data_IF_478200680862
#
_entry.id   IF_478200680862
#
_cell.length_a   1.000
_cell.length_b   1.000
_cell.length_c   1.000
_cell.angle_alpha   90.00
_cell.angle_beta   90.00
_cell.angle_gamma   90.00
#
_symmetry.space_group_name_H-M   'P 1'
#
loop_
_entity.id
_entity.type
_entity.pdbx_description
1 polymer ?
#
# COMPACT_ATOMS: atom_id res chain seq x y z
N UNK A 1 -0.85 -0.37 25.49
CA UNK A 1 0.24 0.72 25.81
C UNK A 1 -0.16 1.92 24.99
N UNK A 2 0.59 1.56 23.73
CA UNK A 2 0.00 3.06 22.81
C UNK A 2 -1.46 3.45 22.58
N UNK A 3 -1.71 2.54 22.00
CA UNK A 3 -3.36 2.45 21.91
C UNK A 3 -4.14 3.32 23.41
N UNK A 4 -3.91 2.62 24.75
CA UNK A 4 -4.39 3.79 25.78
C UNK A 4 -3.95 5.23 25.62
N UNK A 5 -2.68 5.31 25.34
CA UNK A 5 -2.08 6.51 24.94
C UNK A 5 -3.24 7.50 24.24
N UNK A 6 -3.58 6.72 22.69
CA UNK A 6 -3.88 6.96 21.78
C UNK A 6 -5.52 7.67 22.09
N UNK A 7 -6.24 6.62 22.52
CA UNK A 7 -7.52 6.89 23.37
C UNK A 7 -7.82 8.36 24.22
N UNK A 8 -6.30 8.36 25.18
CA UNK A 8 -6.39 9.67 26.22
C UNK A 8 -6.30 10.57 24.96
N UNK A 9 -6.15 11.11 24.12
CA UNK A 9 -5.50 12.16 23.46
C UNK A 9 -7.24 11.72 22.43
N UNK A 10 -8.26 11.39 22.72
CA UNK A 10 -9.37 11.43 21.66
C UNK A 10 -8.97 11.16 19.93
N UNK A 11 -7.76 9.94 20.23
CA UNK A 11 -8.13 9.25 18.78
C UNK A 11 -8.14 7.68 18.80
N UNK A 12 -8.35 7.27 17.54
CA UNK A 12 -8.20 5.63 16.77
C UNK A 12 -6.78 4.93 16.83
N UNK A 13 -6.89 4.16 16.14
CA UNK A 13 -5.87 3.46 16.35
C UNK A 13 -5.59 2.28 15.11
N UNK A 14 -6.83 2.84 13.99
CA UNK A 14 -7.01 2.37 12.94
C UNK A 14 -6.07 2.55 12.34
N UNK A 15 -5.44 1.77 11.25
CA UNK A 15 -5.03 2.03 10.16
C UNK A 15 -5.94 1.96 8.20
N UNK A 16 -5.88 2.70 7.84
CA UNK A 16 -6.12 2.33 6.72
C UNK A 16 -5.92 0.60 5.87
N UNK A 17 -6.75 -0.51 4.96
CA UNK A 17 -6.08 -1.03 4.43
C UNK A 17 -4.85 -1.14 3.75
N UNK A 18 -3.81 -1.67 3.61
CA UNK A 18 -2.56 -1.50 2.62
C UNK A 18 -1.77 -2.99 2.87
N UNK A 19 -1.24 -2.52 1.80
CA UNK A 19 0.43 -3.89 1.92
C UNK A 19 1.93 -3.27 2.01
N UNK A 20 2.15 -4.19 2.38
CA UNK A 20 3.64 -3.91 2.66
C UNK A 20 4.33 -4.09 1.28
N UNK A 21 5.32 -3.92 0.95
CA UNK A 21 6.05 -3.51 -0.08
C UNK A 21 7.86 -3.52 0.45
N UNK A 22 8.53 -4.73 -0.26
CA UNK A 22 9.69 -4.30 -0.24
C UNK A 22 10.29 -4.85 -1.52
N UNK A 23 10.84 -3.89 -2.33
CA UNK A 23 11.72 -4.03 -3.47
C UNK A 23 13.06 -4.01 -3.28
N UNK A 24 13.78 -4.80 -3.76
CA UNK A 24 15.39 -4.61 -4.30
C UNK A 24 15.72 -5.56 -5.43
N UNK A 25 16.93 -4.66 -5.73
CA UNK A 25 17.78 -5.12 -7.26
C UNK A 25 18.96 -5.17 -6.97
N UNK A 26 19.91 -5.72 -7.72
CA UNK A 26 21.37 -5.43 -7.57
C UNK A 26 22.06 -4.17 -8.39
N UNK A 27 22.67 -3.44 -7.60
CA UNK A 27 23.44 -2.23 -7.89
C UNK A 27 22.07 -0.74 -8.02
N UNK A 28 21.01 -1.20 -6.78
CA UNK A 28 19.78 -0.16 -6.33
C UNK A 28 19.57 -0.42 -4.84
N UNK A 29 19.25 1.16 -4.10
CA UNK A 29 19.33 1.06 -2.94
C UNK A 29 17.00 0.60 -2.71
N UNK A 30 17.76 -0.50 -1.91
CA UNK A 30 16.38 -1.01 -1.46
C UNK A 30 15.44 -0.29 -0.90
N UNK A 31 13.92 -0.35 -1.39
CA UNK A 31 12.63 0.69 -1.48
C UNK A 31 11.74 -0.35 -0.49
N UNK A 32 11.52 -0.17 0.99
CA UNK A 32 10.84 -0.12 1.76
C UNK A 32 9.37 1.23 1.66
N UNK A 33 8.13 0.50 1.56
CA UNK A 33 7.15 0.97 1.04
C UNK A 33 5.27 0.34 1.47
N UNK A 34 4.45 1.36 1.63
CA UNK A 34 3.61 0.53 1.31
C UNK A 34 2.27 1.55 0.37
N UNK A 35 1.17 0.56 -0.06
CA UNK A 35 0.16 1.06 -0.99
C UNK A 35 -1.24 0.85 -0.58
N UNK A 36 -1.81 1.82 -0.50
CA UNK A 36 -2.92 2.15 0.48
C UNK A 36 -4.29 1.84 -0.37
N UNK A 37 -5.61 1.17 -0.30
CA UNK A 37 -6.40 1.19 -0.64
C UNK A 37 -7.41 2.22 -0.77
N UNK A 38 -8.15 3.32 -1.93
CA UNK A 38 -8.14 4.75 -1.91
C UNK A 38 -10.09 4.84 -1.18
N UNK A 39 -10.79 3.43 -1.29
CA UNK A 39 -12.18 3.38 -0.39
C UNK A 39 -11.79 2.95 0.90
N UNK A 40 -11.02 3.02 1.85
CA UNK A 40 -10.42 2.79 3.15
C UNK A 40 -11.76 3.85 3.65
N UNK A 41 -12.16 3.35 4.93
CA UNK A 41 -12.71 4.58 5.64
C UNK A 41 -11.72 5.21 6.57
N UNK A 42 -10.63 5.04 6.95
CA UNK A 42 -9.61 5.55 7.62
C UNK A 42 -8.49 5.99 6.47
N UNK A 43 -8.09 6.06 4.86
CA UNK A 43 -7.74 6.35 4.60
C UNK A 43 -7.29 7.66 4.62
N UNK A 44 -7.70 9.00 5.42
CA UNK A 44 -7.37 10.57 5.90
C UNK A 44 -7.30 10.39 7.17
N UNK A 45 -7.26 9.18 7.82
CA UNK A 45 -7.21 9.49 9.03
C UNK A 45 -5.87 8.47 9.53
N UNK A 46 -5.27 7.83 9.24
CA UNK A 46 -4.44 7.05 9.71
C UNK A 46 -3.09 7.61 10.73
N UNK A 47 -3.76 6.40 12.00
CA UNK A 47 -3.08 6.47 13.12
C UNK A 47 -1.66 6.96 13.51
N UNK A 48 -0.85 6.20 12.27
CA UNK A 48 0.32 6.36 12.16
C UNK A 48 1.21 7.47 11.11
N UNK A 49 0.69 8.02 10.49
CA UNK A 49 0.62 9.18 9.60
C UNK A 49 1.26 9.12 8.06
N UNK A 50 1.26 7.34 8.11
CA UNK A 50 2.16 7.10 6.83
C UNK A 50 1.33 7.18 5.28
N UNK A 51 0.32 7.13 5.73
CA UNK A 51 -0.85 7.87 4.06
C UNK A 51 0.13 8.49 3.42
N UNK A 52 0.31 8.91 2.28
CA UNK A 52 1.40 9.73 1.16
C UNK A 52 0.44 9.33 -0.12
N UNK A 53 -0.36 10.61 -0.54
CA UNK A 53 -1.35 10.82 -1.41
C UNK A 53 -1.04 9.73 -2.80
N UNK A 54 0.41 9.61 -3.49
CA UNK A 54 1.32 9.18 -4.51
C UNK A 54 1.13 7.40 -4.22
N UNK A 55 0.34 6.96 -3.10
CA UNK A 55 0.54 5.70 -2.51
C UNK A 55 -0.39 5.23 -2.32
N UNK A 56 -1.78 6.27 -2.72
CA UNK A 56 -3.06 5.84 -2.58
C UNK A 56 -3.58 5.08 -3.79
N UNK A 57 -3.98 4.10 -4.19
CA UNK A 57 -4.46 2.98 -5.39
C UNK A 57 -5.90 2.98 -5.70
N UNK A 58 -6.68 3.09 -7.06
CA UNK A 58 -7.64 2.83 -7.56
C UNK A 58 -7.96 1.26 -7.17
N UNK A 59 -8.61 0.35 -6.35
CA UNK A 59 -8.50 -1.08 -6.59
C UNK A 59 -9.97 -1.02 -7.83
N UNK A 60 -9.77 -1.79 -8.96
CA UNK A 60 -10.76 -1.67 -10.01
C UNK A 60 -11.24 -3.22 -9.76
N UNK A 61 -12.22 -3.26 -9.50
CA UNK A 61 -13.35 -4.51 -9.19
C UNK A 61 -13.51 -4.98 -10.98
N UNK A 62 -13.10 -5.73 -11.18
CA UNK A 62 -12.90 -6.58 -12.68
C UNK A 62 -14.10 -7.90 -12.26
N UNK A 63 -15.08 -7.55 -13.03
CA UNK A 63 -16.51 -9.33 -13.19
C UNK A 63 -16.14 -10.08 -14.59
N UNK A 64 -15.56 -9.95 -15.67
CA UNK A 64 -14.83 -10.29 -16.37
C UNK A 64 -14.38 -11.62 -16.38
N UNK A 65 -14.50 -13.04 -16.58
CA UNK A 65 -13.64 -14.38 -16.29
C UNK A 65 -12.41 -13.76 -17.38
N UNK A 66 -12.24 -13.38 -18.50
CA UNK A 66 -11.19 -13.48 -19.72
C UNK A 66 -10.27 -12.32 -19.05
N UNK A 67 -10.31 -11.51 -18.29
CA UNK A 67 -9.35 -10.59 -17.73
C UNK A 67 -9.05 -11.42 -16.45
N UNK A 68 -9.39 -12.38 -15.73
CA UNK A 68 -8.85 -12.86 -14.81
C UNK A 68 -8.40 -14.09 -15.33
N UNK A 69 -8.26 -14.82 -16.22
CA UNK A 69 -7.68 -15.95 -16.98
C UNK A 69 -6.11 -15.51 -17.23
N UNK A 70 -5.09 -14.29 -17.66
CA UNK A 70 -3.90 -14.27 -17.63
C UNK A 70 -3.53 -14.00 -15.90
N UNK A 71 -4.14 -14.50 -14.91
CA UNK A 71 -3.78 -14.32 -13.35
C UNK A 71 -4.19 -15.54 -12.75
N UNK A 72 -4.46 -16.01 -13.31
CA UNK A 72 -4.75 -17.36 -12.68
C UNK A 72 -6.00 -16.97 -11.32
N UNK A 73 -7.10 -16.32 -11.45
CA UNK A 73 -7.76 -16.19 -10.48
C UNK A 73 -9.39 -16.07 -11.17
N UNK A 74 -10.50 -16.00 -9.92
CA UNK A 74 -11.86 -16.66 -10.40
C UNK A 74 -12.41 -14.59 -10.47
N UNK A 75 -13.52 -14.67 -11.19
CA UNK A 75 -14.01 -13.35 -11.59
C UNK A 75 -15.47 -13.66 -10.09
N UNK A 76 -15.47 -11.92 -9.35
CA UNK A 76 -14.62 -10.82 -9.39
C UNK A 76 -13.81 -10.95 -8.84
N UNK A 77 -12.44 -10.38 -8.82
CA UNK A 77 -11.42 -10.04 -8.63
C UNK A 77 -10.83 -8.11 -8.56
N UNK A 78 -10.43 -7.82 -7.59
CA UNK A 78 -9.69 -6.88 -8.00
C UNK A 78 -7.86 -6.49 -8.53
N UNK A 79 -8.29 -5.27 -9.28
CA UNK A 79 -6.69 -5.15 -10.68
C UNK A 79 -6.83 -4.22 -9.68
N UNK A 80 -4.91 -4.14 -9.71
CA UNK A 80 -4.10 -2.70 -9.35
C UNK A 80 -3.15 -2.96 -9.83
N UNK A 81 -2.24 -1.67 -11.07
CA UNK A 81 -1.38 -1.33 -11.53
C UNK A 81 -0.38 -0.32 -10.71
N UNK A 82 1.05 -0.87 -9.80
CA UNK A 82 2.12 0.31 -9.63
C UNK A 82 2.95 -0.11 -10.10
N UNK A 83 4.23 1.15 -10.36
CA UNK A 83 5.39 1.34 -10.85
C UNK A 83 6.17 1.27 -9.81
N UNK A 84 7.40 0.97 -9.36
CA UNK A 84 8.40 0.84 -8.55
C UNK A 84 9.64 1.90 -9.33
N UNK A 85 9.55 2.80 -8.75
CA UNK A 85 11.04 3.52 -9.27
C UNK A 85 12.64 3.00 -8.08
N UNK A 86 13.52 2.35 -8.60
CA UNK A 86 14.43 2.43 -7.33
C UNK A 86 15.65 3.27 -7.85
N UNK A 87 15.79 4.05 -6.83
CA UNK A 87 17.34 4.54 -6.39
C UNK A 87 18.80 3.85 -6.86
N UNK A 88 19.58 4.59 -7.55
CA UNK A 88 21.24 3.50 -7.84
C UNK A 88 21.66 3.38 -6.34
N UNK A 89 22.27 2.63 -6.18
CA UNK A 89 22.77 1.97 -4.90
C UNK A 89 23.76 3.25 -4.68
N UNK A 90 24.19 3.97 -3.42
CA UNK A 90 25.30 5.19 -3.00
C UNK A 90 26.73 4.02 -3.24
N UNK A 91 27.62 4.45 -3.78
CA UNK A 91 28.77 4.07 -3.32
C UNK A 91 29.28 4.38 -2.27
N UNK A 92 30.00 3.15 -1.66
CA UNK A 92 30.06 2.86 0.07
C UNK A 92 31.47 4.00 -0.46
N UNK A 93 31.64 5.30 0.47
CA UNK A 93 32.72 5.79 0.85
C UNK A 93 33.76 4.79 1.73
#
# INVERSE_FOLDING_TARGET
PVGDLLRAGARHALRPSHFHVLVTAPGHQPLVTELFAEDDPYIDADAVFGVRSTLVLHFERRDDPAAAAPYEVEAPFYDVAFDFRLGAAEASA
#
